data_IF_794473719014
#
_entry.id   IF_794473719014
#
_cell.length_a   1.000
_cell.length_b   1.000
_cell.length_c   1.000
_cell.angle_alpha   90.00
_cell.angle_beta   90.00
_cell.angle_gamma   90.00
#
_symmetry.space_group_name_H-M   'P 1'
#
loop_
_entity.id
_entity.type
_entity.pdbx_description
1 polymer ?
#
# COMPACT_ATOMS: atom_id res chain seq x y z
N UNK A 1 1.29 27.64 2.74
CA UNK A 1 1.48 26.93 2.63
C UNK A 1 2.54 25.38 3.63
N UNK A 2 1.03 24.39 4.60
CA UNK A 2 2.47 23.52 5.39
C UNK A 2 2.92 22.95 4.32
N UNK A 3 4.10 22.49 5.09
CA UNK A 3 5.02 21.71 4.94
C UNK A 3 4.52 20.42 5.14
N UNK A 4 4.72 19.50 4.15
CA UNK A 4 4.40 18.21 4.16
C UNK A 4 5.60 17.29 4.42
N UNK A 5 5.75 16.19 4.80
CA UNK A 5 6.44 14.89 4.41
C UNK A 5 6.09 13.87 3.70
N UNK A 6 6.22 14.18 2.02
CA UNK A 6 5.21 13.48 1.28
C UNK A 6 6.41 12.38 0.99
N UNK A 7 5.61 10.72 1.22
CA UNK A 7 6.85 9.79 0.52
C UNK A 7 6.52 9.38 -0.29
N UNK A 8 7.17 8.56 -0.83
CA UNK A 8 7.97 8.30 -2.47
C UNK A 8 7.24 7.78 -2.82
N UNK A 9 5.85 6.80 -2.73
CA UNK A 9 4.81 6.34 -3.62
C UNK A 9 4.26 7.17 -3.84
N UNK A 10 3.62 8.61 -2.80
CA UNK A 10 2.80 9.48 -3.15
C UNK A 10 3.44 10.59 -4.51
N UNK A 11 5.11 10.87 -4.42
CA UNK A 11 5.53 12.07 -5.60
C UNK A 11 5.53 10.84 -6.89
N UNK A 12 5.63 9.40 -6.61
CA UNK A 12 5.87 8.87 -8.15
C UNK A 12 4.48 8.54 -8.72
N UNK A 13 3.32 8.24 -7.94
CA UNK A 13 2.03 8.32 -8.48
C UNK A 13 1.12 9.45 -8.66
N UNK A 14 1.45 10.87 -8.14
CA UNK A 14 0.38 11.67 -8.28
C UNK A 14 1.35 12.68 -9.19
N UNK A 15 2.94 12.89 -9.03
CA UNK A 15 3.35 13.79 -9.86
C UNK A 15 3.96 13.08 -11.21
N UNK A 16 4.90 11.89 -11.03
CA UNK A 16 5.70 11.16 -12.36
C UNK A 16 4.39 10.23 -12.66
N UNK A 17 3.70 9.89 -12.54
CA UNK A 17 2.65 8.95 -12.90
C UNK A 17 3.22 7.43 -13.64
N UNK A 18 3.88 6.80 -12.54
CA UNK A 18 4.58 5.75 -12.36
C UNK A 18 4.37 4.99 -11.03
N UNK A 19 4.31 2.97 -11.15
CA UNK A 19 4.80 2.69 -9.76
C UNK A 19 5.92 1.69 -9.97
N UNK A 20 6.48 1.59 -9.09
CA UNK A 20 7.33 0.86 -8.66
C UNK A 20 7.36 -0.44 -7.41
N UNK A 21 7.99 -1.64 -7.73
CA UNK A 21 8.32 -2.40 -6.90
C UNK A 21 10.00 -2.44 -6.57
N UNK A 22 10.74 -1.89 -6.47
CA UNK A 22 12.36 -1.19 -6.43
C UNK A 22 11.86 -0.61 -5.33
N UNK A 23 12.63 -1.37 -3.84
CA UNK A 23 12.95 -0.38 -2.95
C UNK A 23 14.18 -0.29 -2.92
N UNK A 24 15.14 0.86 -2.97
CA UNK A 24 15.94 1.04 -2.67
C UNK A 24 16.80 0.99 -0.97
N UNK A 25 15.74 1.49 -0.50
CA UNK A 25 16.24 1.18 0.73
C UNK A 25 15.96 -0.07 1.35
N UNK A 26 17.16 -0.73 1.99
CA UNK A 26 17.04 -2.13 2.75
C UNK A 26 15.55 -2.23 3.94
N UNK A 27 15.71 -1.30 4.66
CA UNK A 27 15.49 -0.88 5.56
C UNK A 27 13.45 -0.89 5.31
N UNK A 28 13.08 -0.19 4.09
CA UNK A 28 11.66 -0.50 3.67
C UNK A 28 11.28 -2.07 3.45
N UNK A 29 12.50 -3.04 3.02
CA UNK A 29 11.61 -4.21 2.74
C UNK A 29 11.45 -5.30 3.72
N UNK A 30 10.63 -5.11 4.29
CA UNK A 30 10.31 -6.50 5.71
C UNK A 30 9.77 -7.49 4.91
N UNK A 31 10.80 -8.26 5.95
CA UNK A 31 11.45 -9.71 5.41
C UNK A 31 10.91 -10.36 7.23
N UNK A 32 10.94 -11.82 6.78
CA UNK A 32 11.18 -12.53 7.80
C UNK A 32 12.37 -13.50 7.97
N UNK A 33 13.25 -12.72 8.94
CA UNK A 33 15.39 -13.61 9.61
C UNK A 33 15.45 -13.24 7.76
N UNK A 34 15.53 -12.24 6.72
CA UNK A 34 16.03 -12.55 5.92
C UNK A 34 16.66 -10.80 6.08
N UNK A 35 18.25 -11.14 6.09
CA UNK A 35 18.86 -9.56 6.33
C UNK A 35 19.98 -9.24 5.26
N UNK A 36 19.92 -10.52 4.22
CA UNK A 36 20.80 -9.85 3.17
C UNK A 36 19.99 -9.52 2.41
N UNK A 37 18.83 -9.18 2.07
CA UNK A 37 18.23 -8.76 0.80
C UNK A 37 17.17 -7.38 1.83
N UNK A 38 16.28 -8.59 2.95
CA UNK A 38 15.66 -7.34 3.44
C UNK A 38 15.97 -6.84 5.04
N UNK A 39 15.60 -6.32 5.44
CA UNK A 39 15.33 -6.13 7.00
C UNK A 39 15.43 -7.00 8.29
N UNK A 40 14.34 -8.20 7.64
CA UNK A 40 14.42 -8.98 8.31
C UNK A 40 13.53 -8.81 10.04
N UNK A 41 12.97 -7.30 9.91
CA UNK A 41 12.40 -7.00 11.38
C UNK A 41 11.00 -7.79 11.43
N UNK A 42 10.37 -8.99 10.35
CA UNK A 42 8.65 -9.53 10.77
C UNK A 42 8.92 -10.55 11.63
N UNK A 43 8.38 -10.55 12.42
CA UNK A 43 8.69 -12.08 12.90
C UNK A 43 7.36 -12.99 12.06
N UNK A 44 6.42 -12.82 11.84
CA UNK A 44 5.51 -13.13 10.53
C UNK A 44 5.55 -12.33 9.01
N UNK A 45 5.18 -12.84 8.32
CA UNK A 45 4.89 -12.44 6.87
C UNK A 45 3.63 -11.23 6.96
N UNK A 46 4.15 -10.28 6.26
CA UNK A 46 3.06 -9.32 6.19
C UNK A 46 2.27 -9.54 4.42
N UNK A 47 1.35 -9.44 4.68
CA UNK A 47 0.44 -9.75 3.23
C UNK A 47 -0.56 -8.74 2.77
N UNK A 48 -0.72 -6.99 2.95
CA UNK A 48 -1.10 -6.39 2.67
C UNK A 48 -0.71 -5.22 0.93
N UNK A 49 -1.44 -5.56 0.07
CA UNK A 49 -1.63 -4.75 -1.01
C UNK A 49 -0.83 -3.46 -1.16
N UNK A 50 0.01 -3.14 -1.23
CA UNK A 50 0.81 -1.58 -1.67
C UNK A 50 -0.12 -0.55 -2.70
N UNK A 51 0.32 0.74 -2.54
CA UNK A 51 -0.32 1.23 -3.59
C UNK A 51 0.08 1.04 -5.13
N UNK A 52 1.69 0.86 -5.49
CA UNK A 52 2.54 0.51 -6.34
C UNK A 52 1.76 -0.80 -6.83
N UNK A 53 1.74 -2.03 -6.22
CA UNK A 53 0.91 -2.82 -6.75
C UNK A 53 -0.53 -2.69 -7.36
N UNK A 54 -1.16 -1.69 -6.63
CA UNK A 54 -2.65 -1.20 -7.02
C UNK A 54 -2.51 -0.48 -8.44
N UNK A 55 -1.49 -0.09 -8.82
CA UNK A 55 -0.88 1.10 -9.69
C UNK A 55 -0.62 0.60 -11.35
N UNK A 56 -0.02 -0.96 -10.61
CA UNK A 56 0.56 -2.00 -11.56
C UNK A 56 -0.43 -2.55 -12.21
N UNK A 57 -1.42 -3.34 -11.48
CA UNK A 57 -3.16 -3.53 -11.36
C UNK A 57 -3.93 -2.45 -12.15
N UNK A 58 -3.39 -1.72 -12.72
CA UNK A 58 -4.19 -0.47 -13.43
C UNK A 58 -4.83 0.39 -13.15
N UNK A 59 -4.63 0.59 -11.31
CA UNK A 59 -5.39 1.52 -10.76
C UNK A 59 -5.00 3.07 -10.87
N UNK A 60 -5.68 4.20 -11.11
CA UNK A 60 -4.94 5.25 -11.32
C UNK A 60 -5.14 6.46 -10.39
N UNK A 61 -4.61 7.56 -10.19
CA UNK A 61 -4.85 8.43 -8.53
C UNK A 61 -6.16 8.67 -9.35
N UNK A 62 -7.13 9.23 -8.31
CA UNK A 62 -8.18 10.17 -8.53
C UNK A 62 -9.15 9.36 -9.66
N UNK A 63 -8.94 8.52 -10.33
CA UNK A 63 -9.50 8.15 -11.50
C UNK A 63 -10.47 6.58 -11.23
N UNK A 64 -11.88 6.77 -11.57
CA UNK A 64 -12.79 5.90 -11.39
C UNK A 64 -12.43 4.56 -12.51
N UNK A 65 -12.38 3.54 -11.71
CA UNK A 65 -12.30 1.74 -12.76
C UNK A 65 -12.99 0.92 -11.69
N UNK A 66 -14.50 0.99 -12.17
CA UNK A 66 -15.03 0.13 -11.38
C UNK A 66 -15.39 -1.00 -12.58
N UNK A 67 -13.67 -1.55 -13.53
CA UNK A 67 -14.50 -2.60 -14.27
C UNK A 67 -13.03 -3.39 -13.76
N UNK A 68 -12.10 -3.17 -12.92
CA UNK A 68 -10.51 -3.34 -12.25
C UNK A 68 -10.88 -4.36 -11.05
N UNK A 69 -10.23 -5.93 -11.27
CA UNK A 69 -10.24 -6.68 -10.27
C UNK A 69 -9.95 -6.57 -8.71
N UNK A 70 -9.26 -5.08 -8.50
CA UNK A 70 -8.92 -4.08 -7.34
C UNK A 70 -10.62 -3.57 -6.69
N UNK A 71 -11.24 -3.28 -7.47
CA UNK A 71 -12.65 -2.62 -7.42
C UNK A 71 -13.13 -3.80 -6.66
N UNK A 72 -13.90 -3.54 -5.33
CA UNK A 72 -15.32 -4.49 -5.00
C UNK A 72 -16.27 -3.56 -4.27
N UNK A 73 -16.34 -2.32 -4.32
CA UNK A 73 -17.61 -1.18 -4.12
C UNK A 73 -17.43 -0.76 -2.66
N UNK A 74 -16.29 -0.68 -2.22
CA UNK A 74 -16.15 -1.21 -0.81
C UNK A 74 -14.66 0.11 -0.63
N UNK A 75 -14.77 0.86 0.43
CA UNK A 75 -13.36 1.78 0.63
C UNK A 75 -12.29 0.64 1.37
N UNK A 76 -11.08 0.58 0.86
CA UNK A 76 -9.87 -0.40 1.77
C UNK A 76 -8.98 0.18 1.78
N UNK A 77 -7.97 -0.06 2.78
CA UNK A 77 -6.86 0.21 3.31
C UNK A 77 -5.85 -0.25 2.23
N UNK A 78 -4.60 0.67 1.95
CA UNK A 78 -3.36 -0.54 1.33
C UNK A 78 -2.60 0.00 2.33
N UNK A 79 -1.77 -0.82 2.04
CA UNK A 79 0.06 -0.74 3.13
C UNK A 79 0.54 0.65 2.79
N UNK A 80 0.01 1.32 1.83
CA UNK A 80 1.83 2.01 1.63
C UNK A 80 1.17 3.77 2.28
N UNK A 81 2.25 4.03 2.95
CA UNK A 81 1.96 5.79 3.60
C UNK A 81 2.10 6.70 2.42
N UNK A 82 1.12 7.94 2.60
CA UNK A 82 1.19 8.94 1.61
C UNK A 82 1.82 10.07 1.77
N UNK A 83 1.67 10.73 2.93
CA UNK A 83 2.12 12.02 3.36
C UNK A 83 1.73 11.90 4.81
N UNK A 84 2.57 12.70 5.77
CA UNK A 84 2.63 13.50 7.19
C UNK A 84 2.28 14.96 7.18
N UNK A 85 1.46 15.82 7.49
CA UNK A 85 1.46 16.72 7.94
C UNK A 85 2.49 17.08 9.03
N UNK A 86 3.13 18.60 9.20
CA UNK A 86 3.62 19.57 10.37
C UNK A 86 3.11 19.03 11.56
N UNK A 87 1.53 19.22 11.47
CA UNK A 87 0.97 19.12 12.78
C UNK A 87 0.90 17.86 13.20
N UNK A 88 1.57 16.15 12.78
CA UNK A 88 1.32 14.91 12.67
C UNK A 88 0.44 14.22 12.72
N UNK A 89 -0.60 14.90 11.31
CA UNK A 89 -1.24 13.91 10.79
C UNK A 89 -1.08 12.92 9.81
N UNK A 90 -0.93 11.84 9.85
CA UNK A 90 -0.55 10.90 8.93
C UNK A 90 -1.62 10.72 7.86
N UNK A 91 -1.63 10.31 6.71
CA UNK A 91 -2.35 10.09 5.71
C UNK A 91 -1.51 8.53 4.80
N UNK A 92 -2.19 7.85 4.96
CA UNK A 92 -2.00 6.45 3.95
C UNK A 92 -2.95 6.51 2.40
N UNK A 93 -2.65 5.31 1.89
CA UNK A 93 -3.06 5.40 0.80
C UNK A 93 -4.39 4.57 1.00
N UNK A 94 -5.60 4.76 0.11
CA UNK A 94 -6.93 3.61 -0.08
C UNK A 94 -7.22 3.19 -1.05
N UNK A 95 -8.02 2.57 -1.71
CA UNK A 95 -8.53 1.86 -2.94
C UNK A 95 -9.72 2.56 -2.47
N UNK A 96 -10.20 3.40 -3.21
CA UNK A 96 -12.29 3.85 -3.16
C UNK A 96 -13.22 2.76 -3.68
N UNK A 97 -14.67 2.82 -3.23
CA UNK A 97 -15.48 2.52 -3.63
C UNK A 97 -15.81 2.79 -5.10
N UNK A 98 -15.05 3.49 -5.67
CA UNK A 98 -15.39 4.09 -7.33
C UNK A 98 -14.34 2.91 -8.29
N UNK A 99 -13.00 2.45 -6.88
CA UNK A 99 -11.76 1.61 -7.84
C UNK A 99 -11.02 2.92 -8.25
N UNK A 100 -10.96 3.81 -7.68
CA UNK A 100 -9.23 4.39 -7.89
C UNK A 100 -8.34 4.77 -6.52
N UNK A 101 -7.35 5.09 -6.82
CA UNK A 101 -6.70 5.31 -5.53
C UNK A 101 -6.59 6.79 -4.95
N UNK A 102 -6.91 6.72 -3.70
CA UNK A 102 -6.92 7.93 -3.11
C UNK A 102 -6.12 7.89 -1.42
N UNK A 103 -6.11 8.69 -1.24
CA UNK A 103 -5.32 8.56 0.59
C UNK A 103 -6.60 9.19 1.61
N UNK A 104 -6.12 9.41 2.79
CA UNK A 104 -6.79 9.76 3.96
C UNK A 104 -6.09 9.48 5.32
N UNK A 105 -6.74 10.11 5.97
CA UNK A 105 -5.92 10.14 7.43
C UNK A 105 -6.39 8.80 8.86
N UNK A 106 -5.15 8.94 8.90
CA UNK A 106 -5.25 7.42 10.03
C UNK A 106 -6.43 7.60 11.28
N UNK A 107 -7.22 6.64 11.22
CA UNK A 107 -8.94 7.23 12.29
C UNK A 107 -9.81 6.34 11.59
N UNK A 108 -10.07 6.69 10.19
CA UNK A 108 -10.93 6.21 9.27
C UNK A 108 -11.32 5.32 9.71
N UNK A 109 -12.95 4.57 9.81
CA UNK A 109 -13.05 3.42 10.04
C UNK A 109 -13.18 2.68 8.36
N UNK A 110 -12.31 1.82 8.11
CA UNK A 110 -12.30 1.55 6.43
C UNK A 110 -11.54 -0.27 6.38
N UNK A 111 -12.72 -0.64 5.70
CA UNK A 111 -12.49 -1.84 5.14
C UNK A 111 -10.67 -2.69 5.36
N UNK A 112 -10.17 -3.62 5.42
CA UNK A 112 -8.81 -4.28 4.70
C UNK A 112 -8.95 -5.11 3.99
N UNK A 113 -8.19 -5.60 3.09
CA UNK A 113 -8.31 -7.07 1.58
C UNK A 113 -7.06 -7.49 2.08
N UNK A 114 -6.96 -8.67 3.12
CA UNK A 114 -5.82 -9.33 3.18
C UNK A 114 -5.80 -10.28 1.75
N UNK A 115 -4.42 -10.00 1.33
CA UNK A 115 -3.60 -10.89 0.95
C UNK A 115 -2.74 -12.03 0.99
N UNK A 116 -2.67 -13.16 0.56
CA UNK A 116 -2.49 -14.68 0.76
C UNK A 116 -1.38 -15.11 -0.49
N UNK A 117 -0.51 -15.52 0.43
CA UNK A 117 0.85 -16.12 -0.66
C UNK A 117 0.11 -17.44 -0.70
N UNK A 118 0.70 -17.85 -1.92
CA UNK A 118 0.79 -18.80 -2.74
C UNK A 118 1.58 -19.65 -3.01
N UNK A 119 2.66 -19.00 -1.89
CA UNK A 119 3.73 -20.00 -1.98
C UNK A 119 3.57 -21.81 -1.23
N UNK A 120 4.34 -22.82 -2.31
CA UNK A 120 4.13 -23.46 -1.82
C UNK A 120 4.76 -24.54 -1.02
N UNK A 121 5.37 -23.24 0.05
CA UNK A 121 6.02 -23.89 1.46
C UNK A 121 5.37 -23.40 2.57
N UNK A 122 4.60 -22.33 2.39
CA UNK A 122 3.55 -22.00 3.45
C UNK A 122 1.88 -23.12 3.42
N UNK A 123 2.23 -23.46 4.69
CA UNK A 123 1.05 -24.22 5.13
C UNK A 123 -0.05 -23.08 5.91
N UNK A 124 -1.25 -23.16 5.30
CA UNK A 124 -2.44 -22.50 5.77
C UNK A 124 -2.97 -23.42 6.79
N UNK A 125 -2.60 -23.46 7.81
CA UNK A 125 -3.56 -24.12 9.02
C UNK A 125 -4.95 -23.18 9.57
N UNK A 126 -6.13 -23.75 8.93
CA UNK A 126 -7.18 -23.65 9.90
C UNK A 126 -7.62 -23.74 11.22
N UNK A 127 -8.38 -23.24 11.75
CA UNK A 127 -8.79 -23.76 13.62
C UNK A 127 -10.18 -24.45 12.43
#
# INVERSE_FOLDING_TARGET
MGIFTIYAARFRLYEEGYATLDCDNQNDRFTVNDTTIGNGALTYPIGLISVDEASMAGLVAETENTSNYLYNNLDYWVFTPSYMTDEGYPDVFIIRDYGGINNTGIGAEINVRPVISIDSRIYVTGW
#
